data_IF_564208835757
#
_entry.id   IF_564208835757
#
_cell.length_a   1.000
_cell.length_b   1.000
_cell.length_c   1.000
_cell.angle_alpha   90.00
_cell.angle_beta   90.00
_cell.angle_gamma   90.00
#
_symmetry.space_group_name_H-M   'P 1'
#
loop_
_entity.id
_entity.type
_entity.pdbx_description
1 polymer ?
#
# COMPACT_ATOMS: atom_id res chain seq x y z
N UNK A 1 -13.23 -15.13 -28.79
CA UNK A 1 -13.92 -15.02 -27.32
C UNK A 1 -13.41 -16.27 -26.42
N UNK A 2 -13.06 -17.76 -27.48
CA UNK A 2 -12.42 -18.51 -26.23
C UNK A 2 -11.07 -18.38 -26.10
N UNK A 3 -10.33 -17.40 -26.68
CA UNK A 3 -8.75 -17.23 -26.64
C UNK A 3 -8.82 -16.39 -25.26
N UNK A 4 -9.54 -15.23 -25.61
CA UNK A 4 -9.76 -14.48 -24.16
C UNK A 4 -9.94 -14.88 -22.59
N UNK A 5 -11.31 -16.02 -22.75
CA UNK A 5 -11.57 -17.04 -21.37
C UNK A 5 -10.11 -17.84 -21.38
N UNK A 6 -9.64 -18.85 -22.20
CA UNK A 6 -9.03 -19.73 -21.79
C UNK A 6 -7.38 -18.60 -20.96
N UNK A 7 -6.82 -17.50 -21.76
CA UNK A 7 -6.24 -16.59 -21.33
C UNK A 7 -6.32 -16.45 -19.64
N UNK A 8 -7.81 -15.78 -19.57
CA UNK A 8 -8.25 -15.78 -18.01
C UNK A 8 -7.90 -16.74 -17.24
N UNK A 9 -8.38 -17.86 -17.58
CA UNK A 9 -8.81 -19.58 -16.89
C UNK A 9 -7.41 -19.37 -16.38
N UNK A 10 -6.29 -18.74 -17.50
CA UNK A 10 -4.52 -19.33 -17.30
C UNK A 10 -4.21 -18.65 -16.29
N UNK A 11 -4.23 -17.19 -16.38
CA UNK A 11 -4.11 -16.15 -15.19
C UNK A 11 -4.57 -16.49 -14.26
N UNK A 12 -5.95 -16.78 -13.67
CA UNK A 12 -6.65 -17.05 -12.62
C UNK A 12 -6.04 -18.69 -11.85
N UNK A 13 -5.73 -19.09 -12.74
CA UNK A 13 -5.20 -20.67 -12.10
C UNK A 13 -3.32 -20.29 -11.77
N UNK A 14 -2.74 -19.49 -12.92
CA UNK A 14 -1.53 -19.24 -12.02
C UNK A 14 -1.87 -18.23 -10.83
N UNK A 15 -2.27 -17.55 -10.94
CA UNK A 15 -2.81 -16.90 -9.69
C UNK A 15 -2.80 -17.59 -7.91
N UNK A 16 -3.94 -18.43 -8.64
CA UNK A 16 -3.91 -19.26 -7.49
C UNK A 16 -3.12 -20.23 -7.37
N UNK A 17 -1.97 -20.60 -8.42
CA UNK A 17 -1.05 -21.37 -7.98
C UNK A 17 0.15 -20.43 -7.16
N UNK A 18 0.64 -19.41 -7.35
CA UNK A 18 1.39 -18.80 -7.30
C UNK A 18 0.80 -18.24 -5.16
N UNK A 19 -0.36 -18.10 -5.25
CA UNK A 19 -0.85 -17.63 -3.79
C UNK A 19 -1.04 -18.82 -3.25
N UNK A 20 -1.38 -20.16 -3.44
CA UNK A 20 -1.05 -21.50 -2.97
C UNK A 20 0.36 -21.73 -2.11
N UNK A 21 1.46 -21.44 -3.53
CA UNK A 21 2.81 -21.78 -3.20
C UNK A 21 3.26 -20.80 -1.92
N UNK A 22 2.88 -19.43 -2.19
CA UNK A 22 3.56 -18.76 -1.05
C UNK A 22 2.40 -18.85 0.36
N UNK A 23 1.25 -18.87 0.32
CA UNK A 23 0.85 -19.46 1.90
C UNK A 23 1.42 -20.74 2.34
N UNK A 24 1.84 -21.67 1.64
CA UNK A 24 2.96 -23.06 2.51
C UNK A 24 3.88 -22.90 2.85
N UNK A 25 4.64 -21.99 1.44
CA UNK A 25 6.15 -21.48 1.24
C UNK A 25 5.71 -20.60 2.75
N UNK A 26 5.30 -19.96 3.19
CA UNK A 26 5.29 -18.50 4.64
C UNK A 26 4.83 -19.46 5.57
N UNK A 27 3.99 -20.89 5.45
CA UNK A 27 3.29 -20.84 6.61
C UNK A 27 4.98 -22.53 7.37
N UNK A 28 5.45 -23.21 6.19
CA UNK A 28 6.36 -23.87 6.17
C UNK A 28 7.80 -22.89 6.84
N UNK A 29 8.07 -21.88 6.58
CA UNK A 29 8.44 -20.95 6.91
C UNK A 29 8.79 -20.41 8.46
N UNK A 30 6.84 -20.08 8.86
CA UNK A 30 6.49 -19.83 10.45
C UNK A 30 7.05 -21.10 10.88
N UNK A 31 6.80 -22.35 10.84
CA UNK A 31 6.90 -23.91 11.56
C UNK A 31 8.36 -23.83 11.55
N UNK A 32 9.31 -23.29 10.81
CA UNK A 32 10.86 -23.63 10.45
C UNK A 32 11.44 -22.89 12.16
N UNK A 33 11.15 -21.67 12.05
CA UNK A 33 11.54 -20.37 12.92
C UNK A 33 10.76 -20.88 14.36
N UNK A 34 10.27 -22.10 14.91
CA UNK A 34 9.47 -22.23 16.03
C UNK A 34 8.01 -21.53 16.35
N UNK A 35 7.86 -20.98 15.16
CA UNK A 35 6.20 -20.47 14.83
C UNK A 35 5.46 -21.71 15.44
N UNK A 36 4.13 -21.13 16.27
CA UNK A 36 3.26 -21.83 17.10
C UNK A 36 2.30 -21.32 16.79
N UNK A 37 1.07 -22.08 17.08
CA UNK A 37 -0.12 -21.69 16.99
C UNK A 37 -0.49 -20.39 18.00
N UNK A 38 -1.00 -18.97 17.18
CA UNK A 38 -0.51 -17.64 17.58
C UNK A 38 -1.48 -17.33 18.76
N UNK A 39 -1.71 -16.51 19.92
CA UNK A 39 -2.43 -16.27 21.11
C UNK A 39 -3.44 -15.54 20.45
N UNK A 40 -4.31 -15.56 21.98
CA UNK A 40 -5.40 -14.81 21.29
C UNK A 40 -4.80 -13.15 21.19
N UNK A 41 -3.65 -12.90 22.27
CA UNK A 41 -3.38 -11.64 22.07
C UNK A 41 -2.61 -11.15 20.92
N UNK A 42 -2.29 -12.39 20.22
CA UNK A 42 -1.46 -11.93 18.82
C UNK A 42 -2.51 -11.75 17.98
N UNK A 43 -3.01 -12.38 17.85
CA UNK A 43 -4.29 -11.99 17.11
C UNK A 43 -4.76 -10.44 16.82
N UNK A 44 -5.22 -10.57 18.53
CA UNK A 44 -5.78 -9.17 18.68
C UNK A 44 -4.54 -7.83 18.10
N UNK A 45 -3.18 -8.24 18.44
CA UNK A 45 -2.32 -6.91 18.40
C UNK A 45 -1.84 -6.64 16.41
N UNK A 46 -2.49 -8.24 15.66
CA UNK A 46 -2.50 -7.88 14.11
C UNK A 46 -3.63 -7.20 13.74
N UNK A 47 -4.34 -7.61 14.43
CA UNK A 47 -5.76 -7.15 14.11
C UNK A 47 -6.16 -5.37 13.86
N UNK A 48 -5.46 -5.20 15.25
CA UNK A 48 -5.16 -3.71 15.55
C UNK A 48 -3.99 -3.25 14.79
N UNK A 49 -2.91 -3.75 14.22
CA UNK A 49 -1.67 -3.41 13.76
C UNK A 49 -2.56 -3.43 12.12
N UNK A 50 -3.24 -4.10 11.28
CA UNK A 50 -3.92 -4.26 10.22
C UNK A 50 -4.59 -2.95 10.06
N UNK A 51 -5.70 -2.53 11.15
CA UNK A 51 -6.38 -1.75 11.26
C UNK A 51 -5.94 -0.21 11.38
N UNK A 52 -5.14 -0.19 12.39
CA UNK A 52 -4.52 0.59 12.64
C UNK A 52 -3.75 2.07 11.57
N UNK A 53 -2.78 0.65 10.50
CA UNK A 53 -2.01 0.84 9.50
C UNK A 53 -2.87 1.27 8.16
N UNK A 54 -4.12 0.84 7.69
CA UNK A 54 -5.34 1.27 7.12
C UNK A 54 -5.49 2.39 7.37
N UNK A 55 -6.48 2.53 8.84
CA UNK A 55 -6.94 3.76 9.21
C UNK A 55 -5.89 4.72 9.40
N UNK A 56 -4.85 5.12 9.45
CA UNK A 56 -3.59 5.60 9.61
C UNK A 56 -3.55 6.26 7.65
N UNK A 57 -2.64 5.57 7.12
CA UNK A 57 -3.10 5.28 5.47
C UNK A 57 -4.27 5.95 4.90
N UNK A 58 -5.17 6.09 5.15
CA UNK A 58 -6.44 6.46 5.15
C UNK A 58 -6.55 7.72 5.07
N UNK A 59 -6.56 8.08 6.74
CA UNK A 59 -6.29 9.46 7.29
C UNK A 59 -5.33 10.67 6.61
N UNK A 60 -3.98 9.74 6.25
CA UNK A 60 -3.04 10.69 5.72
C UNK A 60 -3.09 10.89 4.57
N UNK A 61 -4.27 10.01 3.48
CA UNK A 61 -4.41 10.04 2.43
C UNK A 61 -5.57 10.97 2.07
N UNK A 62 -6.90 11.37 3.59
CA UNK A 62 -7.62 12.11 3.36
C UNK A 62 -7.34 13.66 3.36
N UNK A 63 -6.27 13.60 4.39
CA UNK A 63 -5.42 14.99 4.92
C UNK A 63 -4.89 15.54 2.97
N UNK A 64 -4.54 14.81 2.55
CA UNK A 64 -3.46 15.07 1.55
C UNK A 64 -4.78 15.62 0.23
N UNK A 65 -5.56 15.04 0.58
CA UNK A 65 -6.63 15.19 -1.10
C UNK A 65 -7.39 16.91 -0.19
N UNK A 66 -7.43 16.98 0.83
CA UNK A 66 -8.28 18.05 1.48
C UNK A 66 -7.28 19.05 1.86
N UNK A 67 -5.56 19.02 1.51
CA UNK A 67 -4.54 20.14 1.55
C UNK A 67 -4.88 20.84 0.67
N UNK A 68 -4.77 20.21 -0.91
CA UNK A 68 -5.07 20.27 -2.29
C UNK A 68 -5.79 20.88 -2.58
N UNK A 69 -7.23 20.43 -1.87
CA UNK A 69 -8.49 21.22 -2.38
C UNK A 69 -8.84 22.75 -1.61
N UNK A 70 -8.24 22.74 -0.45
CA UNK A 70 -8.10 23.83 0.39
C UNK A 70 -7.17 24.86 0.09
N UNK A 71 -6.38 24.84 -0.98
CA UNK A 71 -4.89 25.27 -1.34
C UNK A 71 -3.89 26.04 -0.33
N UNK A 72 -4.01 25.07 0.77
CA UNK A 72 -3.06 24.75 1.63
C UNK A 72 -1.07 24.77 1.00
N UNK A 73 -1.26 23.35 0.23
CA UNK A 73 -0.01 23.33 -0.73
C UNK A 73 0.10 24.90 -1.63
N UNK A 74 -0.52 25.41 -2.04
CA UNK A 74 -0.35 26.49 -3.21
C UNK A 74 0.56 27.97 -1.53
N UNK A 75 -0.01 28.05 -0.58
CA UNK A 75 0.56 28.74 0.32
C UNK A 75 1.84 28.58 0.76
N UNK A 76 2.07 27.22 0.73
CA UNK A 76 4.04 27.22 0.98
C UNK A 76 5.08 27.77 0.16
N UNK A 77 5.79 28.30 0.80
CA UNK A 77 7.05 29.14 0.28
C UNK A 77 8.01 28.44 -0.36
N UNK A 78 8.00 28.36 -1.88
CA UNK A 78 8.74 27.70 -2.36
C UNK A 78 10.07 28.38 -2.94
N UNK A 79 10.68 29.11 -2.25
CA UNK A 79 11.64 30.26 -3.08
C UNK A 79 13.47 29.15 -2.88
N UNK A 80 12.80 27.59 -2.13
CA UNK A 80 14.06 26.83 -2.50
C UNK A 80 14.23 26.01 -3.63
N UNK A 81 12.79 25.78 -4.36
CA UNK A 81 13.09 25.04 -5.59
C UNK A 81 13.17 25.02 -6.71
N UNK A 82 14.23 24.21 -6.65
CA UNK A 82 15.33 24.68 -8.03
C UNK A 82 14.72 24.65 -9.28
N UNK A 83 13.20 23.97 -9.57
CA UNK A 83 12.57 23.75 -10.55
C UNK A 83 11.83 24.87 -11.08
N UNK A 84 11.63 25.85 -10.42
CA UNK A 84 11.29 27.13 -10.45
C UNK A 84 11.86 28.11 -11.44
N UNK A 85 11.42 28.64 -12.67
CA UNK A 85 11.89 29.39 -12.93
C UNK A 85 11.06 30.74 -12.71
N UNK A 86 12.90 31.14 -12.26
CA UNK A 86 12.53 32.51 -11.23
C UNK A 86 12.43 33.63 -12.39
N UNK A 87 11.00 34.67 -12.37
CA UNK A 87 10.84 35.37 -13.16
C UNK A 87 12.13 36.12 -13.25
N UNK A 88 12.54 36.62 -15.02
CA UNK A 88 13.81 37.54 -15.09
C UNK A 88 13.27 38.80 -15.44
N UNK A 89 12.40 39.85 -14.73
CA UNK A 89 11.79 40.91 -14.91
C UNK A 89 11.23 41.32 -13.62
N UNK A 90 12.48 42.35 -12.94
CA UNK A 90 12.65 43.74 -12.22
C UNK A 90 14.16 44.08 -12.34
N UNK A 91 14.45 44.79 -13.42
CA UNK A 91 15.24 46.10 -13.59
C UNK A 91 14.49 46.94 -14.92
#
# INVERSE_FOLDING_TARGET
>A
MKDRILRFLLLLSLSLFVAAVATLGLGLFWIAIGGGAMSVHGWIAMGLGVLGTVGLAWGLMSLAFRSHRDGWDDQVDNRLDPGRDTPKDIY
#
